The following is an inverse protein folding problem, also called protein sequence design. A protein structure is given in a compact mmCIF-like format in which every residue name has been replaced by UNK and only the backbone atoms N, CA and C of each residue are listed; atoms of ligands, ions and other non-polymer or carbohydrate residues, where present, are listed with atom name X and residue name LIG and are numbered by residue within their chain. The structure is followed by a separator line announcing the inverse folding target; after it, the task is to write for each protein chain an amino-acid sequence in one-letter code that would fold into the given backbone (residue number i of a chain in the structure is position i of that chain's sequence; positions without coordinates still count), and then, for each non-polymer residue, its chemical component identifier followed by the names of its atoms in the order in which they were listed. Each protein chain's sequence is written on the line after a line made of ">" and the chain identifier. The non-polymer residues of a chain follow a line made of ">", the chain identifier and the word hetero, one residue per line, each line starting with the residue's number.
data_IF_725465619074
#
_entry.id   IF_725465619074
#
_cell.length_a   1.000
_cell.length_b   1.000
_cell.length_c   1.000
_cell.angle_alpha   90.00
_cell.angle_beta   90.00
_cell.angle_gamma   90.00
#
_symmetry.space_group_name_H-M   'P 1'
#
loop_
_entity.id
_entity.type
_entity.pdbx_description
1 polymer ?
#
# COMPACT_ATOMS: atom_id res chain seq x y z
N UNK A 1 -36.67 -4.53 -20.61
CA UNK A 1 -35.51 -4.79 -20.30
C UNK A 1 -33.91 -4.41 -20.61
N UNK A 2 -34.08 -3.39 -19.91
CA UNK A 2 -32.19 -2.59 -20.67
C UNK A 2 -31.17 -3.26 -19.99
N UNK A 3 -30.37 -4.17 -21.20
CA UNK A 3 -29.46 -4.05 -20.46
C UNK A 3 -28.31 -3.21 -20.74
N UNK A 4 -27.44 -3.06 -19.40
CA UNK A 4 -26.41 -2.05 -18.97
C UNK A 4 -25.22 -2.68 -19.27
N UNK A 5 -24.10 -2.36 -20.34
CA UNK A 5 -22.86 -2.61 -20.72
C UNK A 5 -21.92 -2.21 -19.91
N UNK A 6 -21.02 -2.85 -19.10
CA UNK A 6 -20.01 -2.15 -18.05
C UNK A 6 -18.73 -2.40 -19.63
N UNK A 7 -18.46 -1.09 -19.73
CA UNK A 7 -16.82 -0.69 -20.10
C UNK A 7 -16.15 -1.32 -18.79
N UNK A 8 -15.15 -1.98 -19.26
CA UNK A 8 -13.92 -2.04 -18.66
C UNK A 8 -12.49 -1.44 -19.04
N UNK A 9 -12.63 -0.74 -18.43
CA UNK A 9 -10.86 0.23 -18.32
C UNK A 9 -9.74 -0.77 -18.41
N UNK A 10 -9.40 -0.72 -19.58
CA UNK A 10 -7.78 -1.84 -19.26
C UNK A 10 -6.65 -0.89 -18.89
N UNK A 11 -5.79 -0.44 -18.15
CA UNK A 11 -5.16 0.08 -17.64
C UNK A 11 -3.61 -0.77 -18.60
N UNK A 12 -3.19 -0.58 -19.73
CA UNK A 12 -1.84 -0.51 -20.68
C UNK A 12 -0.71 0.16 -20.36
N UNK A 13 0.27 0.19 -19.28
CA UNK A 13 1.26 0.88 -18.64
C UNK A 13 2.59 0.54 -19.94
N UNK A 14 2.40 0.73 -20.63
CA UNK A 14 3.45 0.77 -21.56
C UNK A 14 5.22 1.90 -21.20
N UNK A 15 6.21 0.78 -20.94
CA UNK A 15 7.55 1.41 -20.49
C UNK A 15 8.59 1.35 -21.52
N UNK A 16 8.43 2.97 -22.64
CA UNK A 16 9.71 2.80 -23.33
C UNK A 16 10.81 3.03 -21.79
N UNK A 17 11.99 2.29 -22.61
CA UNK A 17 13.25 2.95 -21.81
C UNK A 17 14.63 3.67 -22.84
N UNK A 18 14.70 4.22 -22.44
CA UNK A 18 15.72 5.65 -23.05
C UNK A 18 16.80 5.22 -22.27
N UNK A 19 17.92 4.50 -22.72
CA UNK A 19 19.64 4.25 -22.60
C UNK A 19 20.02 5.93 -22.63
N UNK A 20 20.20 6.78 -21.50
CA UNK A 20 21.06 7.79 -21.51
C UNK A 20 22.61 7.81 -20.79
N UNK A 21 23.35 7.88 -21.41
CA UNK A 21 24.95 7.89 -21.21
C UNK A 21 24.96 9.02 -20.25
N UNK A 22 25.34 9.24 -18.73
CA UNK A 22 26.02 9.73 -18.22
C UNK A 22 27.52 9.76 -17.91
N UNK A 23 27.71 10.87 -18.32
CA UNK A 23 29.43 11.07 -17.90
C UNK A 23 29.29 12.07 -16.66
N UNK A 24 30.31 11.63 -15.81
CA UNK A 24 30.68 12.63 -14.85
C UNK A 24 31.86 13.45 -15.11
N UNK A 25 31.46 14.89 -14.52
CA UNK A 25 32.65 15.70 -14.35
C UNK A 25 33.20 16.10 -12.99
N UNK A 26 34.31 15.54 -12.57
CA UNK A 26 35.24 15.91 -11.59
C UNK A 26 35.20 17.03 -11.35
N UNK A 27 35.65 17.28 -9.67
CA UNK A 27 36.91 18.04 -8.81
C UNK A 27 36.01 19.30 -7.97
N UNK A 28 36.19 18.91 -6.70
CA UNK A 28 36.44 20.21 -5.60
C UNK A 28 36.84 21.49 -5.95
N UNK A 29 36.58 22.59 -5.54
CA UNK A 29 37.50 22.58 -4.17
C UNK A 29 36.50 23.65 -3.25
N UNK A 30 36.44 23.23 -2.11
CA UNK A 30 36.40 24.34 -0.87
C UNK A 30 37.13 25.64 -0.86
N UNK A 31 37.06 26.94 -0.13
CA UNK A 31 36.57 26.92 1.32
C UNK A 31 35.78 28.24 1.58
N UNK A 32 35.39 28.09 3.27
CA UNK A 32 35.62 29.53 4.00
C UNK A 32 34.07 30.11 4.45
N UNK A 33 33.99 29.78 5.67
CA UNK A 33 33.60 30.84 6.52
C UNK A 33 33.15 32.44 6.62
N UNK A 34 32.29 32.81 7.06
CA UNK A 34 31.58 34.07 7.97
C UNK A 34 30.26 33.70 8.60
N UNK A 35 30.31 33.53 9.68
CA UNK A 35 28.96 33.98 11.04
C UNK A 35 28.67 35.29 10.87
N UNK A 36 27.40 35.46 10.72
CA UNK A 36 26.73 36.88 10.90
C UNK A 36 25.26 36.53 11.70
N UNK A 37 25.19 36.67 12.93
CA UNK A 37 24.01 37.07 14.25
C UNK A 37 23.64 38.20 13.17
N UNK A 38 22.05 37.96 13.51
CA UNK A 38 21.44 39.66 14.00
C UNK A 38 19.94 38.86 14.05
N UNK A 39 19.71 39.29 15.11
CA UNK A 39 18.51 39.64 16.07
C UNK A 39 17.16 39.61 15.49
N UNK A 40 16.47 39.15 16.55
CA UNK A 40 14.85 39.76 16.75
C UNK A 40 14.47 40.83 16.29
N UNK A 41 13.66 41.33 15.81
CA UNK A 41 12.13 41.88 15.96
C UNK A 41 11.37 42.05 15.07
N UNK A 42 10.31 41.97 15.90
CA UNK A 42 8.91 41.48 15.79
C UNK A 42 8.31 42.87 15.65
N UNK A 43 7.22 42.56 14.57
CA UNK A 43 6.76 44.41 14.39
C UNK A 43 5.17 43.72 13.91
N UNK A 44 4.14 44.20 15.07
CA UNK A 44 2.82 44.42 14.42
C UNK A 44 2.41 46.15 13.68
N UNK A 45 2.01 45.36 12.52
CA UNK A 45 1.64 46.22 11.26
C UNK A 45 -0.07 46.20 11.56
N UNK A 46 -0.67 47.33 12.18
CA UNK A 46 -2.34 47.15 12.31
C UNK A 46 -2.36 48.37 10.82
N UNK A 47 -2.86 47.70 10.04
CA UNK A 47 -3.17 48.63 8.79
C UNK A 47 -4.92 48.77 9.33
N UNK A 48 -5.18 50.83 9.38
CA UNK A 48 -6.54 51.10 9.84
C UNK A 48 -6.59 51.36 7.89
N UNK A 49 -7.51 51.30 7.27
CA UNK A 49 -8.11 52.03 6.13
C UNK A 49 -9.44 52.75 7.09
N UNK A 50 -9.69 53.98 7.16
CA UNK A 50 -10.36 54.77 6.90
C UNK A 50 -11.20 55.09 5.51
N UNK A 51 -12.30 54.70 5.58
CA UNK A 51 -12.70 55.65 4.54
C UNK A 51 -14.49 55.81 4.58
N UNK A 52 -14.47 56.80 4.71
CA UNK A 52 -15.91 57.42 4.92
C UNK A 52 -16.79 57.22 3.36
N UNK A 53 -17.72 57.06 4.06
CA UNK A 53 -19.16 57.66 2.95
C UNK A 53 -20.38 57.16 3.12
N UNK A 54 -20.77 59.00 3.84
CA UNK A 54 -22.01 58.86 4.12
C UNK A 54 -23.64 57.90 3.84
N UNK A 55 -24.50 57.64 3.90
CA UNK A 55 -25.76 57.73 3.72
C UNK A 55 -26.76 56.13 2.94
N UNK A 56 -27.27 55.68 4.75
CA UNK A 56 -28.66 55.41 4.59
C UNK A 56 -28.77 54.69 5.63
N UNK A 57 -29.34 55.06 7.06
CA UNK A 57 -29.93 54.19 7.78
C UNK A 57 -31.09 53.91 7.50
N UNK A 58 -30.64 52.12 7.67
CA UNK A 58 -31.85 51.04 7.64
C UNK A 58 -31.66 50.18 8.26
N UNK A 59 -31.94 50.13 9.84
CA UNK A 59 -31.34 49.12 11.04
C UNK A 59 -31.72 47.72 10.36
N UNK A 60 -30.30 47.00 10.12
CA UNK A 60 -30.18 45.32 9.79
C UNK A 60 -29.23 45.69 11.26
N UNK A 61 -30.12 44.43 12.43
CA UNK A 61 -29.29 43.55 13.50
C UNK A 61 -28.23 42.81 12.95
N UNK A 62 -27.22 43.84 13.00
CA UNK A 62 -25.93 42.08 12.81
C UNK A 62 -26.30 40.80 14.01
N UNK A 63 -26.45 40.23 13.35
CA UNK A 63 -26.00 39.01 14.20
C UNK A 63 -24.87 38.72 13.75
N UNK A 64 -23.78 38.73 14.76
CA UNK A 64 -22.85 38.38 14.57
C UNK A 64 -22.81 36.82 14.87
N UNK A 65 -22.99 36.07 13.31
CA UNK A 65 -22.32 34.76 13.27
C UNK A 65 -20.76 34.46 13.36
N UNK A 66 -20.09 34.12 15.14
CA UNK A 66 -19.26 33.77 15.26
C UNK A 66 -19.44 32.32 14.59
N UNK A 67 -18.49 32.36 13.73
CA UNK A 67 -18.13 30.75 12.71
C UNK A 67 -16.84 30.45 13.59
N UNK A 68 -17.44 29.34 14.85
CA UNK A 68 -16.22 28.56 15.27
C UNK A 68 -15.66 27.48 14.62
N UNK A 69 -15.14 27.73 13.26
CA UNK A 69 -14.43 26.69 12.44
C UNK A 69 -12.60 26.64 12.98
N UNK A 70 -12.26 27.60 13.38
CA UNK A 70 -10.36 27.56 13.46
C UNK A 70 -9.96 26.40 14.98
N UNK A 71 -10.79 26.96 15.31
CA UNK A 71 -9.92 26.07 16.98
C UNK A 71 -10.28 24.88 17.14
N UNK A 72 -10.94 23.87 16.97
CA UNK A 72 -11.36 22.53 16.75
C UNK A 72 -10.27 21.99 15.92
N UNK A 73 -10.02 22.68 14.71
CA UNK A 73 -9.53 21.43 13.82
C UNK A 73 -7.82 21.94 14.56
N UNK A 74 -7.54 22.25 14.84
CA UNK A 74 -6.27 22.73 15.13
C UNK A 74 -5.92 21.38 16.64
N UNK A 75 -7.37 21.33 17.47
CA UNK A 75 -6.95 20.88 18.49
C UNK A 75 -6.95 19.27 18.04
N UNK A 76 -7.83 18.63 17.29
CA UNK A 76 -7.67 16.92 17.42
C UNK A 76 -5.99 17.49 16.27
N UNK A 77 -5.44 17.94 15.72
CA UNK A 77 -4.42 17.47 14.84
C UNK A 77 -3.51 17.84 15.97
N UNK A 78 -3.61 18.34 16.74
CA UNK A 78 -2.48 18.39 18.14
C UNK A 78 -2.30 16.88 18.33
N UNK A 79 -3.63 16.14 19.29
CA UNK A 79 -3.72 15.30 19.88
C UNK A 79 -3.32 14.04 18.95
N UNK A 80 -3.45 14.02 17.69
CA UNK A 80 -2.70 12.84 16.52
C UNK A 80 -1.36 13.32 16.20
N UNK A 81 -1.07 14.30 16.20
CA UNK A 81 0.35 14.32 16.35
C UNK A 81 1.33 13.96 17.41
N UNK A 82 0.74 14.33 18.69
CA UNK A 82 1.37 13.48 19.71
C UNK A 82 1.19 11.92 20.06
N UNK A 83 0.22 11.72 19.62
CA UNK A 83 -0.22 10.03 19.27
C UNK A 83 0.67 9.74 18.52
N UNK A 84 0.76 9.46 17.69
CA UNK A 84 1.38 9.00 16.61
C UNK A 84 2.99 9.95 16.52
N UNK A 85 3.38 10.89 17.06
CA UNK A 85 4.96 10.77 17.31
C UNK A 85 5.42 9.43 18.78
N UNK A 86 4.88 9.53 19.82
CA UNK A 86 4.90 8.62 20.61
C UNK A 86 5.00 6.79 20.02
N UNK A 87 3.89 6.86 18.83
CA UNK A 87 4.05 5.72 18.50
C UNK A 87 5.36 5.10 17.14
N UNK A 88 5.74 6.34 16.50
CA UNK A 88 7.27 6.45 16.05
C UNK A 88 8.46 6.23 16.77
N UNK A 89 7.96 7.10 17.85
CA UNK A 89 9.32 7.31 18.51
C UNK A 89 9.32 6.02 19.61
N UNK A 90 8.62 4.91 19.67
CA UNK A 90 8.15 3.57 20.00
C UNK A 90 8.02 3.70 21.70
N UNK A 91 7.42 4.59 22.07
CA UNK A 91 6.82 4.71 23.22
C UNK A 91 5.75 4.04 23.40
N UNK A 92 5.11 3.90 22.44
CA UNK A 92 3.73 2.61 22.21
C UNK A 92 4.25 1.82 21.11
N UNK A 93 4.59 0.84 21.30
CA UNK A 93 5.04 -0.38 20.55
C UNK A 93 3.50 -1.02 20.11
N UNK A 94 3.72 -1.76 18.79
CA UNK A 94 2.56 -2.53 17.77
C UNK A 94 1.76 -3.59 19.01
N UNK A 95 1.23 -3.49 19.00
CA UNK A 95 0.31 -4.70 19.63
C UNK A 95 -0.02 -3.73 21.09
N UNK A 96 0.09 -2.24 21.74
CA UNK A 96 -0.22 -1.98 23.02
C UNK A 96 -1.01 -1.26 22.50
N UNK A 97 -2.19 -1.09 24.02
CA UNK A 97 -3.17 -0.61 24.16
C UNK A 97 -3.29 0.77 24.00
N UNK A 98 -3.58 2.05 23.25
CA UNK A 98 -3.55 3.50 23.99
C UNK A 98 -4.71 3.79 24.93
N UNK A 99 -4.42 4.16 25.21
CA UNK A 99 -5.06 5.17 26.23
C UNK A 99 -6.65 5.63 26.30
N UNK A 100 -7.40 4.89 27.38
CA UNK A 100 -8.82 5.30 26.93
C UNK A 100 -9.51 6.25 26.51
N UNK A 101 -10.63 6.47 26.15
CA UNK A 101 -10.83 8.13 25.35
C UNK A 101 -11.10 9.05 26.60
N UNK A 102 -11.92 8.70 27.43
CA UNK A 102 -11.59 9.34 28.98
C UNK A 102 -10.18 9.77 29.78
N UNK A 103 -8.95 9.07 29.36
CA UNK A 103 -7.51 9.00 29.90
C UNK A 103 -6.96 10.50 29.06
N UNK A 104 -7.42 10.24 27.82
CA UNK A 104 -6.96 11.07 26.33
C UNK A 104 -7.68 12.87 26.87
N UNK A 105 -8.86 12.53 26.98
CA UNK A 105 -9.65 13.58 27.75
C UNK A 105 -8.88 14.59 28.74
N UNK A 106 -8.60 13.75 29.51
CA UNK A 106 -7.96 14.50 30.72
C UNK A 106 -6.91 14.74 30.70
N UNK A 107 -6.01 13.81 29.50
CA UNK A 107 -4.52 14.44 29.18
C UNK A 107 -4.30 15.54 28.21
N UNK A 108 -5.21 15.87 27.11
CA UNK A 108 -5.19 16.91 26.35
C UNK A 108 -5.95 18.01 26.87
N UNK A 109 -6.70 17.87 27.75
CA UNK A 109 -7.78 19.03 27.97
C UNK A 109 -8.85 19.05 26.94
N UNK A 110 -9.33 18.55 25.99
CA UNK A 110 -9.89 18.51 24.92
C UNK A 110 -11.47 17.79 24.77
N UNK A 111 -12.28 18.18 24.29
CA UNK A 111 -13.62 17.45 24.12
C UNK A 111 -13.64 15.78 23.34
N UNK A 112 -14.63 14.87 23.55
CA UNK A 112 -14.93 13.71 23.40
C UNK A 112 -14.50 13.56 21.73
N UNK A 113 -15.19 14.48 21.30
CA UNK A 113 -15.07 14.54 19.68
C UNK A 113 -14.22 14.40 19.38
N UNK A 114 -13.55 15.85 19.63
CA UNK A 114 -11.52 15.86 19.17
C UNK A 114 -10.91 14.93 19.48
N UNK A 115 -10.96 14.24 20.56
CA UNK A 115 -10.16 12.63 20.76
C UNK A 115 -10.61 11.43 19.90
N UNK A 116 -12.07 11.61 19.64
CA UNK A 116 -12.63 10.56 18.49
C UNK A 116 -11.64 11.09 16.88
N UNK A 117 -11.99 12.31 16.88
CA UNK A 117 -11.94 12.08 15.45
C UNK A 117 -10.33 12.42 15.29
N UNK A 118 -8.98 12.53 16.31
CA UNK A 118 -7.62 12.50 15.99
C UNK A 118 -7.76 10.56 16.11
N UNK A 119 -8.23 9.80 16.64
CA UNK A 119 -8.33 8.07 16.78
C UNK A 119 -8.71 8.16 15.37
N UNK A 120 -9.79 8.20 14.96
CA UNK A 120 -10.58 8.22 13.27
C UNK A 120 -9.35 8.63 12.34
N UNK A 121 -8.97 9.60 12.42
CA UNK A 121 -7.56 9.79 11.73
C UNK A 121 -6.37 8.88 11.71
N UNK A 122 -6.42 8.47 13.36
CA UNK A 122 -5.15 7.65 13.31
C UNK A 122 -5.25 5.90 12.92
N UNK A 123 -6.65 5.75 12.73
CA UNK A 123 -7.01 4.63 11.73
C UNK A 123 -7.01 4.85 10.41
N UNK A 124 -7.39 5.75 10.30
CA UNK A 124 -7.46 5.98 8.45
C UNK A 124 -6.15 5.96 8.03
N UNK A 125 -5.14 6.56 8.95
CA UNK A 125 -3.60 6.50 8.62
C UNK A 125 -2.64 4.81 8.86
N UNK A 126 -3.84 3.96 9.15
CA UNK A 126 -2.87 2.55 9.58
C UNK A 126 -2.44 2.73 10.85
N UNK A 127 -2.55 4.05 12.22
CA UNK A 127 -1.37 3.93 12.96
C UNK A 127 -1.83 3.10 14.06
N UNK A 128 -3.29 2.91 14.27
CA UNK A 128 -4.09 2.01 15.41
C UNK A 128 -5.33 1.67 14.71
N UNK A 129 -5.74 0.27 15.55
CA UNK A 129 -6.98 -0.14 14.90
C UNK A 129 -8.15 -0.07 16.23
N UNK A 130 -9.27 -0.06 15.95
CA UNK A 130 -10.20 -0.36 17.14
C UNK A 130 -11.02 -1.28 16.64
N UNK A 131 -10.37 -2.27 18.03
CA UNK A 131 -11.05 -3.51 18.50
C UNK A 131 -12.59 -3.19 19.64
N UNK A 132 -13.29 -3.94 18.87
CA UNK A 132 -14.65 -3.24 19.45
C UNK A 132 -14.68 -4.25 21.15
N UNK A 133 -15.29 -3.52 21.87
CA UNK A 133 -15.19 -4.06 23.30
C UNK A 133 -14.01 -4.02 24.10
N UNK A 134 -12.71 -3.74 23.29
CA UNK A 134 -11.40 -4.12 23.68
C UNK A 134 -10.60 -2.72 23.73
N UNK A 135 -10.83 -1.49 23.30
CA UNK A 135 -10.59 -0.65 22.33
C UNK A 135 -9.61 -0.24 21.39
N UNK A 136 -8.67 0.56 21.32
CA UNK A 136 -8.24 0.69 20.65
C UNK A 136 -6.68 0.24 20.53
N UNK A 137 -5.66 -0.04 20.02
CA UNK A 137 -4.28 -0.56 19.67
C UNK A 137 -3.07 -0.28 18.01
N UNK A 138 -2.14 -0.10 18.95
CA UNK A 138 -1.40 0.26 17.71
C UNK A 138 -1.46 -0.40 16.93
N UNK A 139 -1.23 -0.21 15.62
CA UNK A 139 -1.24 -0.93 14.80
C UNK A 139 0.57 -2.00 14.06
N UNK A 140 0.08 -2.45 13.68
CA UNK A 140 1.42 -3.32 12.51
C UNK A 140 1.28 -2.10 11.46
N UNK A 141 2.55 -1.46 11.08
CA UNK A 141 2.33 -0.89 9.88
C UNK A 141 2.04 -1.60 8.41
N UNK A 142 1.38 -1.47 7.48
CA UNK A 142 1.23 -1.91 6.73
C UNK A 142 2.10 -2.34 5.87
N UNK A 143 2.42 -3.39 4.74
CA UNK A 143 3.56 -3.22 4.04
C UNK A 143 2.36 -2.93 2.75
N UNK A 144 3.64 -1.98 2.36
CA UNK A 144 3.43 -1.21 1.18
C UNK A 144 3.81 -2.11 -0.12
N UNK A 145 2.70 -2.37 -0.92
CA UNK A 145 3.31 -2.86 -1.97
C UNK A 145 3.55 -2.12 -3.30
N UNK A 146 4.14 -1.22 -4.10
CA UNK A 146 4.41 -0.56 -5.66
C UNK A 146 3.42 -1.33 -6.65
N UNK A 147 3.05 -0.90 -7.25
CA UNK A 147 2.53 -1.43 -8.29
C UNK A 147 2.88 -0.54 -9.56
N UNK A 148 4.38 0.25 -9.34
CA UNK A 148 5.12 1.13 -10.46
C UNK A 148 6.05 -0.24 -11.07
N UNK A 149 6.54 -1.35 -10.41
CA UNK A 149 7.42 -2.14 -11.43
C UNK A 149 7.05 -3.76 -10.99
N UNK A 150 7.66 -4.05 -11.87
CA UNK A 150 6.86 -5.84 -12.14
C UNK A 150 8.18 -6.15 -10.74
N UNK A 151 7.97 -6.52 -9.58
CA UNK A 151 8.71 -7.66 -8.45
C UNK A 151 8.31 -8.47 -7.96
N UNK A 152 8.96 -8.89 -7.22
CA UNK A 152 8.92 -10.44 -6.28
C UNK A 152 8.43 -10.17 -5.26
N UNK A 153 8.00 -10.85 -4.71
CA UNK A 153 7.67 -10.82 -2.91
C UNK A 153 8.84 -11.24 -2.08
N UNK A 154 9.57 -11.65 -2.76
CA UNK A 154 10.46 -11.56 -1.49
C UNK A 154 11.22 -10.26 -1.45
N UNK A 155 11.17 -9.88 -3.24
CA UNK A 155 12.57 -8.61 -3.22
C UNK A 155 11.61 -7.09 -2.58
N UNK A 156 10.19 -7.12 -2.79
CA UNK A 156 9.74 -6.14 -1.92
C UNK A 156 9.75 -6.42 -0.53
N UNK A 157 9.80 -7.87 -0.20
CA UNK A 157 9.84 -7.67 1.46
C UNK A 157 11.13 -7.35 2.21
N UNK A 158 12.31 -7.58 1.46
CA UNK A 158 13.44 -7.30 1.52
C UNK A 158 13.63 -5.54 1.68
N UNK A 159 13.32 -5.01 0.42
CA UNK A 159 13.33 -3.66 0.17
C UNK A 159 12.74 -2.80 1.61
N UNK A 160 11.44 -3.38 2.11
CA UNK A 160 11.08 -3.03 3.37
C UNK A 160 11.43 -3.48 4.38
N UNK A 161 12.49 -4.03 4.71
CA UNK A 161 13.55 -4.65 5.67
C UNK A 161 12.58 -6.08 6.68
N UNK A 162 11.65 -7.11 5.58
CA UNK A 162 10.87 -7.81 6.44
C UNK A 162 11.47 -8.67 5.97
N UNK A 163 11.98 -10.25 6.76
CA UNK A 163 12.49 -11.48 6.15
C UNK A 163 11.33 -12.81 5.77
N UNK A 164 10.91 -12.41 3.97
CA UNK A 164 10.96 -12.92 3.51
C UNK A 164 10.68 -14.47 4.14
N UNK A 165 10.01 -15.47 4.23
CA UNK A 165 9.83 -16.90 3.39
C UNK A 165 8.05 -17.59 2.75
N UNK A 166 8.47 -18.74 2.37
CA UNK A 166 7.32 -19.38 2.18
C UNK A 166 7.19 -21.37 3.13
N UNK A 167 5.77 -21.55 2.90
CA UNK A 167 5.05 -22.35 3.39
C UNK A 167 5.05 -23.31 2.00
N UNK A 168 5.14 -24.13 1.73
CA UNK A 168 4.99 -24.90 0.58
C UNK A 168 4.03 -26.00 0.61
N UNK A 169 2.50 -25.37 0.28
CA UNK A 169 1.41 -26.10 0.50
C UNK A 169 0.94 -27.50 -0.31
N UNK A 170 1.40 -27.58 -1.61
CA UNK A 170 1.65 -28.33 -2.99
C UNK A 170 2.45 -28.18 -3.99
N UNK A 171 2.94 -29.03 -4.69
CA UNK A 171 3.47 -29.05 -6.23
C UNK A 171 3.02 -30.24 -7.04
N UNK A 172 2.24 -29.76 -7.80
CA UNK A 172 1.54 -31.07 -8.49
C UNK A 172 1.41 -30.31 -10.03
N UNK A 173 1.22 -31.74 -10.83
CA UNK A 173 1.02 -31.67 -11.87
C UNK A 173 -0.04 -31.58 -12.60
N UNK A 174 -1.08 -31.03 -12.86
CA UNK A 174 -2.45 -30.80 -12.89
C UNK A 174 -2.93 -30.84 -14.66
N UNK A 175 -4.19 -30.92 -15.01
CA UNK A 175 -4.85 -30.33 -16.50
C UNK A 175 -5.28 -29.10 -16.37
N UNK A 176 -4.64 -28.05 -17.11
CA UNK A 176 -4.91 -26.68 -17.11
C UNK A 176 -6.62 -26.40 -17.50
N UNK A 177 -7.17 -25.59 -16.14
CA UNK A 177 -8.56 -25.25 -16.46
C UNK A 177 -8.64 -24.51 -17.69
N UNK A 178 -10.04 -24.16 -18.26
CA UNK A 178 -9.96 -22.84 -18.98
C UNK A 178 -9.50 -21.63 -18.72
N UNK A 179 -9.15 -21.28 -17.75
CA UNK A 179 -8.96 -19.68 -17.27
C UNK A 179 -7.43 -19.67 -16.95
N UNK A 180 -6.51 -21.10 -17.04
CA UNK A 180 -5.18 -21.04 -16.51
C UNK A 180 -4.49 -21.53 -18.02
N UNK A 181 -5.29 -22.54 -18.79
CA UNK A 181 -5.23 -22.20 -20.49
C UNK A 181 -5.36 -21.36 -21.30
N UNK A 182 -6.24 -20.29 -21.00
CA UNK A 182 -6.54 -19.07 -21.83
C UNK A 182 -5.22 -17.84 -21.49
N UNK A 183 -4.73 -17.89 -20.04
CA UNK A 183 -3.74 -17.08 -19.99
C UNK A 183 -2.27 -17.45 -19.81
N UNK A 184 -2.01 -18.40 -19.95
CA UNK A 184 -0.29 -19.32 -20.62
C UNK A 184 -0.65 -19.54 -22.10
N UNK A 185 -1.93 -18.90 -22.64
CA UNK A 185 -2.08 -19.09 -24.18
C UNK A 185 -1.65 -20.85 -24.65
N UNK A 186 -2.06 -21.65 -23.71
CA UNK A 186 -2.36 -23.15 -23.98
C UNK A 186 -3.55 -24.01 -24.12
N UNK A 187 -3.90 -25.03 -24.95
CA UNK A 187 -4.53 -25.90 -24.82
C UNK A 187 -5.61 -26.52 -23.22
N UNK A 188 -7.30 -26.08 -23.51
CA UNK A 188 -7.52 -26.77 -22.42
C UNK A 188 -7.38 -27.90 -22.17
N UNK A 189 -7.28 -28.49 -20.83
CA UNK A 189 -6.57 -29.96 -20.34
C UNK A 189 -5.30 -30.01 -20.74
N UNK A 190 -4.38 -29.22 -21.45
CA UNK A 190 -3.02 -29.33 -21.58
C UNK A 190 -2.59 -29.72 -19.97
N UNK A 191 -0.90 -29.91 -19.93
CA UNK A 191 -0.69 -30.50 -18.37
C UNK A 191 0.35 -28.78 -18.34
N UNK A 192 0.21 -28.49 -16.62
CA UNK A 192 0.61 -27.58 -16.33
C UNK A 192 1.34 -27.82 -15.07
N UNK A 193 2.34 -27.24 -14.53
CA UNK A 193 2.47 -27.42 -13.27
C UNK A 193 1.63 -26.36 -12.28
N UNK A 194 1.33 -27.36 -10.81
CA UNK A 194 0.46 -25.74 -9.97
C UNK A 194 1.53 -25.87 -8.88
N UNK A 195 1.44 -24.72 -8.30
CA UNK A 195 2.50 -24.02 -6.88
C UNK A 195 1.84 -23.54 -6.17
N UNK A 196 0.97 -24.46 -4.90
CA UNK A 196 0.44 -23.37 -4.04
C UNK A 196 1.53 -23.45 -2.91
N UNK A 197 1.64 -22.13 -2.12
CA UNK A 197 2.70 -21.45 -1.23
C UNK A 197 1.47 -20.67 -0.28
N UNK A 198 2.06 -20.44 0.80
CA UNK A 198 1.55 -19.11 2.17
C UNK A 198 3.63 -18.51 2.12
N UNK A 199 2.79 -17.25 2.06
CA UNK A 199 4.03 -16.56 1.37
C UNK A 199 4.01 -16.06 3.46
N UNK A 200 5.03 -15.56 4.09
CA UNK A 200 5.32 -15.14 5.48
C UNK A 200 6.39 -14.10 5.53
N UNK A 201 6.04 -12.78 5.95
CA UNK A 201 6.82 -11.60 6.47
C UNK A 201 7.35 -11.55 7.90
N UNK A 202 8.25 -11.98 7.98
CA UNK A 202 8.70 -12.20 10.04
C UNK A 202 7.78 -13.12 10.14
N UNK A 203 7.45 -14.62 9.67
CA UNK A 203 6.71 -15.62 10.32
C UNK A 203 5.32 -15.66 10.17
N UNK A 204 4.76 -14.24 9.99
CA UNK A 204 3.32 -14.11 9.63
C UNK A 204 2.47 -14.30 8.13
N UNK A 205 2.17 -14.57 8.11
CA UNK A 205 1.23 -14.73 6.67
C UNK A 205 0.79 -13.67 6.11
N UNK A 206 1.09 -13.20 5.03
CA UNK A 206 0.53 -12.22 4.01
C UNK A 206 -0.02 -12.47 3.34
N UNK A 207 0.67 -13.30 2.26
CA UNK A 207 -0.62 -13.95 1.14
C UNK A 207 -0.46 -15.74 0.85
N UNK A 208 -1.11 -16.23 0.30
CA UNK A 208 -1.71 -17.59 -0.05
C UNK A 208 -1.47 -17.18 -1.73
N UNK A 209 -0.44 -17.94 -2.37
CA UNK A 209 -0.42 -17.83 -3.87
C UNK A 209 -1.16 -19.46 -4.50
N UNK A 210 -1.40 -19.12 -5.49
CA UNK A 210 -1.42 -20.38 -6.88
C UNK A 210 -0.58 -19.89 -7.80
N UNK A 211 0.56 -20.74 -8.66
CA UNK A 211 1.09 -20.31 -9.21
C UNK A 211 1.28 -21.52 -10.30
N UNK A 212 0.92 -21.12 -11.45
CA UNK A 212 1.10 -22.37 -12.56
C UNK A 212 1.51 -21.83 -13.83
N UNK A 213 2.39 -23.15 -13.93
CA UNK A 213 3.80 -22.49 -14.91
C UNK A 213 3.58 -23.57 -16.14
N UNK A 214 3.50 -23.92 -17.66
CA UNK A 214 3.66 -24.22 -18.59
C UNK A 214 4.91 -25.50 -18.22
N UNK A 215 4.24 -26.81 -18.74
CA UNK A 215 4.62 -28.22 -18.20
C UNK A 215 5.88 -28.31 -18.55
N UNK A 216 6.97 -27.76 -19.12
CA UNK A 216 8.71 -28.13 -19.33
C UNK A 216 9.45 -26.97 -18.40
N UNK A 217 9.05 -25.72 -17.75
CA UNK A 217 9.67 -24.95 -17.16
C UNK A 217 9.13 -25.49 -15.53
N UNK A 218 7.84 -25.89 -15.69
CA UNK A 218 7.58 -25.80 -14.18
C UNK A 218 7.84 -26.84 -13.58
N UNK A 219 8.53 -27.92 -14.27
CA UNK A 219 8.94 -29.14 -13.54
C UNK A 219 10.80 -29.00 -13.41
N UNK A 220 10.96 -28.17 -13.72
CA UNK A 220 12.47 -27.74 -13.60
C UNK A 220 12.07 -26.82 -12.55
N UNK A 221 11.17 -26.28 -12.48
CA UNK A 221 11.02 -25.22 -10.98
C UNK A 221 10.86 -25.90 -9.69
N UNK A 222 9.95 -26.64 -10.05
CA UNK A 222 9.76 -27.44 -8.72
C UNK A 222 10.45 -28.19 -8.39
N UNK A 223 11.99 -29.06 -8.81
CA UNK A 223 12.86 -29.36 -7.93
C UNK A 223 13.90 -28.49 -7.30
N UNK A 224 13.47 -27.48 -7.19
CA UNK A 224 14.25 -26.60 -6.31
C UNK A 224 13.52 -26.24 -5.08
N UNK A 225 14.35 -25.29 -3.68
CA UNK A 225 14.10 -24.68 -2.91
C UNK A 225 13.04 -24.08 -2.54
N UNK A 226 11.92 -23.87 -3.27
CA UNK A 226 10.86 -23.15 -3.27
C UNK A 226 10.29 -22.16 -1.57
N UNK A 227 11.05 -22.72 -0.68
CA UNK A 227 10.49 -22.10 0.61
C UNK A 227 11.27 -20.88 0.91
N UNK A 228 12.54 -20.76 -0.13
CA UNK A 228 13.54 -19.48 0.09
C UNK A 228 14.14 -18.93 -1.31
N UNK A 229 13.89 -20.23 -2.15
CA UNK A 229 13.80 -19.71 -3.65
C UNK A 229 12.60 -18.53 -4.34
N UNK A 230 12.82 -17.81 -4.82
CA UNK A 230 12.06 -16.74 -5.15
C UNK A 230 12.20 -17.46 -6.82
N UNK A 231 10.27 -17.53 -7.25
CA UNK A 231 9.83 -18.58 -8.54
C UNK A 231 10.89 -17.52 -9.86
N UNK A 232 10.65 -15.94 -9.43
CA UNK A 232 10.91 -14.83 -10.25
C UNK A 232 12.73 -15.06 -10.45
N UNK A 233 13.66 -15.09 -9.21
CA UNK A 233 14.90 -15.00 -9.76
C UNK A 233 15.24 -16.80 -10.34
N UNK A 234 14.56 -17.58 -9.87
CA UNK A 234 14.68 -18.87 -10.79
C UNK A 234 14.46 -18.91 -12.66
N UNK A 235 13.48 -18.09 -12.61
CA UNK A 235 13.00 -18.29 -14.16
C UNK A 235 14.12 -16.94 -15.22
N UNK A 236 14.27 -16.10 -14.18
CA UNK A 236 15.31 -15.42 -14.78
C UNK A 236 16.78 -15.75 -14.97
N UNK A 237 17.43 -16.01 -13.34
CA UNK A 237 18.80 -16.32 -12.95
C UNK A 237 19.65 -17.69 -13.60
N UNK A 238 18.53 -18.76 -12.85
CA UNK A 238 18.66 -19.76 -13.12
C UNK A 238 17.84 -20.71 -14.63
N UNK A 239 17.42 -20.01 -14.98
CA UNK A 239 16.80 -21.12 -16.46
C UNK A 239 16.38 -19.89 -17.60
N UNK A 240 17.10 -19.03 -17.52
CA UNK A 240 17.18 -17.89 -18.84
C UNK A 240 15.93 -17.36 -19.30
N UNK A 241 14.71 -17.24 -18.59
CA UNK A 241 13.60 -17.20 -18.48
C UNK A 241 13.57 -15.29 -18.33
N UNK A 242 13.46 -14.43 -19.14
CA UNK A 242 13.50 -13.05 -18.47
C UNK A 242 11.89 -12.55 -18.45
N UNK A 243 11.54 -12.07 -17.64
CA UNK A 243 10.43 -11.29 -16.90
C UNK A 243 10.44 -10.14 -17.57
N UNK A 244 9.77 -9.73 -19.12
CA UNK A 244 9.67 -8.21 -19.24
C UNK A 244 8.19 -7.60 -18.77
N UNK A 245 7.23 -7.68 -18.99
CA UNK A 245 5.89 -7.57 -18.05
C UNK A 245 4.84 -8.37 -17.89
N UNK A 246 4.09 -7.50 -17.14
CA UNK A 246 2.86 -8.17 -16.67
C UNK A 246 1.70 -8.09 -16.10
N UNK A 247 0.53 -8.25 -16.71
CA UNK A 247 -1.04 -8.05 -16.55
C UNK A 247 -1.32 -8.43 -14.97
N UNK A 248 -2.37 -7.17 -14.66
CA UNK A 248 -1.87 -7.42 -12.81
C UNK A 248 -4.05 -7.24 -13.11
N UNK A 249 -5.11 -7.94 -12.64
CA UNK A 249 -5.97 -7.49 -12.18
C UNK A 249 -6.07 -7.79 -10.66
N UNK A 250 -6.81 -6.78 -9.77
CA UNK A 250 -7.01 -6.30 -8.58
C UNK A 250 -8.22 -6.31 -8.26
N UNK A 251 -8.78 -7.16 -7.53
CA UNK A 251 -10.02 -7.60 -6.94
C UNK A 251 -10.14 -7.34 -5.11
N UNK A 252 -11.31 -6.64 -4.33
CA UNK A 252 -11.52 -6.56 -3.20
C UNK A 252 -12.44 -7.60 -3.47
N UNK A 253 -12.32 -9.29 -2.44
CA UNK A 253 -13.18 -10.64 -2.41
C UNK A 253 -13.21 -10.73 -0.95
N UNK A 254 -14.05 -10.99 -0.40
CA UNK A 254 -13.81 -12.13 0.62
C UNK A 254 -13.48 -13.13 0.69
N UNK A 255 -12.50 -13.60 1.88
CA UNK A 255 -12.05 -14.96 2.05
C UNK A 255 -12.83 -16.23 2.04
N UNK A 256 -12.37 -17.03 1.12
CA UNK A 256 -13.12 -18.64 1.59
C UNK A 256 -12.47 -19.32 2.42
N UNK A 257 -12.75 -20.31 2.56
CA UNK A 257 -12.17 -21.11 3.98
C UNK A 257 -10.90 -21.54 3.72
N UNK A 258 -10.46 -21.85 2.70
CA UNK A 258 -9.09 -22.50 2.37
C UNK A 258 -8.34 -21.09 2.29
N UNK A 259 -8.76 -20.13 1.76
CA UNK A 259 -7.57 -19.17 2.12
C UNK A 259 -7.62 -18.61 2.76
N UNK A 260 -8.50 -18.36 4.04
CA UNK A 260 -8.90 -18.04 5.04
C UNK A 260 -7.83 -18.86 6.44
N UNK A 261 -8.13 -20.02 6.13
CA UNK A 261 -7.02 -21.16 6.74
C UNK A 261 -5.78 -21.02 6.61
N UNK A 262 -5.39 -20.69 5.33
CA UNK A 262 -3.98 -20.70 4.92
C UNK A 262 -3.52 -19.10 5.81
N UNK A 263 -4.09 -18.45 5.52
CA UNK A 263 -3.76 -17.13 5.62
C UNK A 263 -3.93 -16.64 7.66
N UNK A 264 -4.61 -17.72 7.79
CA UNK A 264 -5.18 -17.47 9.26
C UNK A 264 -5.74 -16.31 9.40
N UNK A 265 -6.96 -16.05 9.03
CA UNK A 265 -7.74 -15.40 9.25
C UNK A 265 -9.06 -15.58 9.29
N UNK A 266 -10.37 -15.02 9.74
CA UNK A 266 -11.47 -15.18 9.90
C UNK A 266 -12.36 -15.60 8.05
N UNK A 267 -12.97 -16.44 8.20
CA UNK A 267 -14.02 -16.79 6.95
C UNK A 267 -14.67 -15.49 6.39
N UNK A 268 -14.92 -15.31 5.35
CA UNK A 268 -15.00 -13.92 4.84
C UNK A 268 -14.27 -12.68 5.35
N UNK A 269 -13.25 -12.85 5.74
CA UNK A 269 -12.38 -11.29 5.81
C UNK A 269 -11.92 -10.72 4.54
N UNK A 270 -12.06 -9.86 4.24
CA UNK A 270 -11.70 -8.95 3.15
C UNK A 270 -9.99 -9.16 2.87
N UNK A 271 -9.29 -9.50 1.75
CA UNK A 271 -8.26 -10.03 1.13
C UNK A 271 -8.76 -9.12 -0.04
N UNK A 272 -7.40 -9.27 -0.69
CA UNK A 272 -7.37 -8.19 -2.21
C UNK A 272 -7.11 -9.88 -2.79
N UNK A 273 -7.57 -9.92 -4.05
CA UNK A 273 -7.52 -11.24 -4.99
C UNK A 273 -6.64 -10.30 -6.29
N UNK A 274 -5.34 -11.18 -6.82
CA UNK A 274 -4.61 -10.38 -7.66
C UNK A 274 -4.36 -11.33 -8.57
N UNK A 275 -4.99 -11.66 -9.51
CA UNK A 275 -4.79 -12.50 -11.04
C UNK A 275 -4.15 -11.70 -11.48
N UNK A 276 -2.23 -12.49 -11.72
CA UNK A 276 -1.16 -12.00 -12.80
C UNK A 276 -0.64 -12.58 -13.87
N UNK A 277 -0.25 -12.59 -15.08
CA UNK A 277 0.15 -12.72 -15.79
C UNK A 277 1.57 -12.32 -16.63
N UNK A 278 2.27 -13.15 -15.78
CA UNK A 278 3.69 -12.65 -16.73
C UNK A 278 4.38 -13.33 -17.98
N UNK A 279 4.57 -12.16 -18.59
CA UNK A 279 5.19 -12.17 -19.84
C UNK A 279 6.80 -12.43 -19.93
N UNK A 280 7.42 -13.43 -20.95
CA UNK A 280 9.13 -13.03 -21.15
C UNK A 280 8.68 -12.42 -22.97
N UNK A 281 10.02 -12.66 -23.46
CA UNK A 281 10.67 -11.71 -24.50
C UNK A 281 9.53 -12.42 -25.24
N UNK A 282 8.69 -11.33 -26.56
CA UNK A 282 7.68 -11.67 -27.67
C UNK A 282 6.32 -11.97 -26.99
N UNK A 283 6.37 -11.42 -25.33
CA UNK A 283 4.90 -11.06 -25.75
C UNK A 283 4.37 -12.84 -24.77
N UNK A 284 5.10 -13.83 -24.60
CA UNK A 284 5.31 -15.82 -24.31
C UNK A 284 4.70 -15.25 -22.51
N UNK A 285 3.61 -15.87 -22.84
CA UNK A 285 3.29 -15.85 -21.03
C UNK A 285 3.93 -17.35 -20.61
N UNK A 286 4.75 -16.88 -19.17
CA UNK A 286 5.54 -17.51 -18.62
C UNK A 286 5.25 -18.25 -17.59
N UNK A 287 4.46 -17.33 -16.36
CA UNK A 287 3.66 -17.84 -15.53
C UNK A 287 2.08 -17.08 -15.20
N UNK A 288 1.11 -17.84 -14.79
CA UNK A 288 -0.50 -17.21 -14.44
C UNK A 288 -0.30 -17.94 -12.65
N UNK A 289 -0.65 -16.59 -12.12
CA UNK A 289 -0.50 -16.63 -10.81
C UNK A 289 -2.10 -15.55 -9.96
N UNK A 290 -2.83 -16.78 -9.01
CA UNK A 290 -3.73 -16.06 -8.25
C UNK A 290 -3.17 -15.85 -6.99
N UNK A 291 -2.76 -14.63 -6.49
CA UNK A 291 -2.10 -14.10 -5.18
C UNK A 291 -3.39 -13.49 -4.22
N UNK A 292 -3.18 -14.15 -3.09
CA UNK A 292 -4.58 -13.70 -1.96
C UNK A 292 -3.81 -13.20 -1.03
N UNK A 293 -3.67 -11.74 -0.98
CA UNK A 293 -3.32 -10.94 0.43
C UNK A 293 -4.17 -10.43 1.48
N UNK A 294 -3.72 -10.72 2.77
CA UNK A 294 -4.44 -10.18 3.59
C UNK A 294 -4.77 -8.62 3.76
N UNK A 295 -6.08 -8.09 3.55
CA UNK A 295 -6.31 -6.75 3.66
C UNK A 295 -6.06 -5.75 4.40
N UNK A 296 -6.06 -6.45 5.77
CA UNK A 296 -5.20 -5.82 6.80
C UNK A 296 -4.05 -5.50 7.34
N UNK A 297 -2.99 -6.34 6.33
CA UNK A 297 -1.81 -5.98 6.37
C UNK A 297 -1.02 -5.64 5.13
N UNK A 298 -2.03 -5.41 3.58
CA UNK A 298 -1.25 -5.12 2.82
C UNK A 298 -1.74 -4.08 2.41
N UNK A 299 -1.11 -3.05 1.65
CA UNK A 299 -1.74 -2.07 0.92
C UNK A 299 -1.12 -1.39 -0.43
N UNK A 300 -1.62 -1.37 -1.48
CA UNK A 300 -1.25 -1.75 -2.52
C UNK A 300 -1.72 0.06 -3.04
N UNK A 301 -0.45 0.27 -3.44
CA UNK A 301 0.23 1.82 -3.49
C UNK A 301 0.60 2.23 -5.10
N UNK A 302 0.04 3.07 -5.98
CA UNK A 302 0.38 3.51 -7.02
C UNK A 302 0.96 5.24 -7.47
N UNK A 303 2.02 5.90 -7.92
CA UNK A 303 1.92 7.34 -7.78
C UNK A 303 1.38 7.40 -9.63
N UNK A 304 0.72 7.83 -10.04
CA UNK A 304 0.16 8.49 -11.47
C UNK A 304 0.29 9.24 -11.35
N UNK A 305 1.07 9.55 -12.99
CA UNK A 305 1.22 11.44 -13.42
C UNK A 305 0.51 11.81 -14.28
N UNK A 306 0.01 12.79 -14.40
CA UNK A 306 -1.30 13.34 -15.39
C UNK A 306 -0.04 13.29 -16.35
N UNK A 307 -0.75 13.30 -17.88
CA UNK A 307 0.07 13.35 -19.00
C UNK A 307 -0.78 15.01 -19.55
N UNK A 308 0.24 15.81 -19.22
CA UNK A 308 -0.51 17.17 -19.95
C UNK A 308 -0.07 17.51 -21.34
N UNK A 309 -1.67 17.00 -21.95
CA UNK A 309 -1.83 17.42 -23.55
C UNK A 309 -1.53 18.62 -23.92
N UNK A 310 -0.41 18.68 -24.82
CA UNK A 310 0.33 19.70 -25.53
C UNK A 310 -0.41 20.14 -26.41
#
# INVERSE_FOLDING_TARGET
>A
MATVKASWLVLTVESRSRTGTWQQPNSRPEPSRRRKQARNRSVLGLATLRGCVDGLRRTLRCYDVVMPVAHDSLLYARVETVLAGEITDGDLKIGDQLPTEDRLIARFGVSRITVRRAIQNLVSRGLVEIHRGKGTFVAAPKILHDLKELSGFVEDMHALGHKPTARVIGKEVVPASATVARQLALTRGERVVRIRRVRLANDVPVSFDETYLPLEIGRKIITNNLKVEPIFSLLERKYDVPLIEAEYKLDAVAADNEVASALKVKPRSPIFRIERTSYSTGGRPVDYETLHYRGDLVQFVTRLVRKTSR
#
